data_IF_616811797679
#
_entry.id   IF_616811797679
#
_cell.length_a   1.000
_cell.length_b   1.000
_cell.length_c   1.000
_cell.angle_alpha   90.00
_cell.angle_beta   90.00
_cell.angle_gamma   90.00
#
_symmetry.space_group_name_H-M   'P 1'
#
loop_
_entity.id
_entity.type
_entity.pdbx_description
1 polymer ?
#
# COMPACT_ATOMS: atom_id res chain seq x y z
N UNK A 1 2.02 16.17 1.98
CA UNK A 1 2.20 14.52 2.68
C UNK A 1 0.74 13.78 1.94
N UNK A 2 -0.28 14.58 2.30
CA UNK A 2 -1.57 13.83 2.36
C UNK A 2 -2.11 13.79 1.08
N UNK A 3 -2.10 14.81 0.05
CA UNK A 3 -2.55 15.34 -0.88
C UNK A 3 -2.02 14.22 -1.85
N UNK A 4 -0.28 14.04 -1.38
CA UNK A 4 0.29 12.92 -2.38
C UNK A 4 -0.46 11.62 -2.24
N UNK A 5 -0.25 11.23 -1.16
CA UNK A 5 -0.87 9.77 -0.72
C UNK A 5 -2.21 9.76 -1.03
N UNK A 6 -3.21 10.65 -1.22
CA UNK A 6 -4.62 10.60 -1.95
C UNK A 6 -4.37 10.70 -3.68
N UNK A 7 -3.45 11.26 -4.11
CA UNK A 7 -3.21 11.26 -5.51
C UNK A 7 -3.19 9.54 -5.90
N UNK A 8 -1.87 9.17 -5.42
CA UNK A 8 -1.55 8.09 -5.34
C UNK A 8 -2.67 6.56 -5.02
N UNK A 9 -3.05 6.69 -4.13
CA UNK A 9 -3.89 5.79 -3.55
C UNK A 9 -4.80 5.76 -4.78
N UNK A 10 -5.63 6.97 -5.88
CA UNK A 10 -6.71 7.08 -6.92
C UNK A 10 -5.68 6.11 -8.07
N UNK A 11 -4.40 5.74 -8.34
CA UNK A 11 -3.59 5.35 -9.55
C UNK A 11 -3.70 4.29 -8.65
N UNK A 12 -3.72 4.04 -7.70
CA UNK A 12 -3.48 2.57 -7.14
C UNK A 12 -5.41 1.76 -7.41
N UNK A 13 -6.44 2.37 -7.33
CA UNK A 13 -7.68 1.92 -7.67
C UNK A 13 -7.66 1.98 -9.06
N UNK A 14 -7.35 2.98 -10.03
CA UNK A 14 -6.98 2.70 -10.84
C UNK A 14 -6.48 1.58 -11.52
N UNK A 15 -5.79 1.29 -11.63
CA UNK A 15 -4.59 -0.20 -11.46
C UNK A 15 -6.01 -1.57 -11.47
N UNK A 16 -6.02 -0.96 -9.81
CA UNK A 16 -7.06 -2.34 -9.28
C UNK A 16 -8.25 -2.54 -10.23
N UNK A 17 -9.45 -1.94 -10.11
CA UNK A 17 -10.62 -1.76 -11.49
C UNK A 17 -10.30 -2.26 -12.37
N UNK A 18 -9.21 -1.74 -12.98
CA UNK A 18 -8.49 -2.34 -14.54
C UNK A 18 -8.47 -3.93 -14.09
N UNK A 19 -7.40 -4.21 -13.70
CA UNK A 19 -6.94 -5.73 -12.95
C UNK A 19 -8.07 -6.34 -13.30
N UNK A 20 -9.54 -6.38 -12.14
CA UNK A 20 -10.43 -6.89 -12.08
C UNK A 20 -11.23 -6.85 -12.87
N UNK A 21 -11.44 -6.07 -14.16
CA UNK A 21 -12.49 -6.40 -15.08
C UNK A 21 -11.23 -7.15 -16.21
N UNK A 22 -10.35 -7.17 -16.02
CA UNK A 22 -9.13 -7.98 -16.64
C UNK A 22 -9.82 -9.08 -16.46
N UNK A 23 -8.82 -9.89 -15.52
CA UNK A 23 -9.38 -11.37 -15.23
C UNK A 23 -11.05 -11.62 -15.15
N UNK A 24 -11.89 -10.46 -15.22
CA UNK A 24 -13.65 -10.99 -15.40
C UNK A 24 -13.41 -11.15 -16.99
N UNK A 25 -13.17 -10.83 -17.31
CA UNK A 25 -13.04 -10.84 -18.91
C UNK A 25 -12.52 -11.90 -19.31
N UNK A 26 -11.45 -12.40 -19.10
CA UNK A 26 -10.58 -14.14 -19.13
C UNK A 26 -10.98 -15.04 -18.38
N UNK A 27 -11.99 -14.57 -17.54
CA UNK A 27 -12.37 -15.89 -16.62
C UNK A 27 -11.32 -16.39 -15.93
N UNK A 28 -10.16 -15.80 -15.71
CA UNK A 28 -8.76 -16.29 -14.82
C UNK A 28 -8.53 -15.25 -13.95
N UNK A 29 -8.58 -16.10 -12.88
CA UNK A 29 -8.52 -15.28 -11.32
C UNK A 29 -7.06 -15.52 -10.51
N UNK A 30 -6.43 -15.76 -11.32
CA UNK A 30 -4.77 -16.14 -10.75
C UNK A 30 -4.42 -14.95 -10.33
N UNK A 31 -4.62 -14.11 -10.64
CA UNK A 31 -3.91 -12.31 -9.85
C UNK A 31 -5.14 -11.75 -9.05
N UNK A 32 -6.33 -12.31 -8.13
CA UNK A 32 -7.12 -12.49 -7.28
C UNK A 32 -6.50 -11.73 -6.05
N UNK A 33 -4.89 -12.11 -5.71
CA UNK A 33 -4.33 -11.92 -4.66
C UNK A 33 -4.34 -10.31 -4.71
N UNK A 34 -3.24 -10.37 -6.26
CA UNK A 34 -3.07 -8.78 -6.39
C UNK A 34 -4.24 -7.81 -6.63
N UNK A 35 -5.17 -8.15 -6.91
CA UNK A 35 -6.62 -7.48 -6.83
C UNK A 35 -6.88 -6.81 -5.83
N UNK A 36 -7.20 -7.63 -4.74
CA UNK A 36 -7.39 -7.59 -3.57
C UNK A 36 -6.53 -6.55 -2.43
N UNK A 37 -5.09 -6.70 -2.91
CA UNK A 37 -4.28 -6.15 -2.02
C UNK A 37 -3.74 -4.51 -2.13
N UNK A 38 -4.13 -4.74 -3.86
CA UNK A 38 -4.09 -3.36 -4.41
C UNK A 38 -4.95 -2.64 -4.15
N UNK A 39 -6.31 -3.09 -4.19
CA UNK A 39 -7.51 -1.82 -3.59
C UNK A 39 -7.74 -2.08 -2.21
N UNK A 40 -7.04 -3.14 -0.92
CA UNK A 40 -6.75 -2.49 0.21
C UNK A 40 -5.98 -1.74 0.71
N UNK A 41 -4.63 -2.20 0.46
CA UNK A 41 -3.01 -1.73 0.81
C UNK A 41 -2.95 -0.43 -0.18
N UNK A 42 -3.41 -0.39 -1.11
CA UNK A 42 -3.03 0.59 -2.24
C UNK A 42 -3.84 1.71 -2.34
N UNK A 43 -4.66 1.52 -2.01
CA UNK A 43 -6.21 2.46 -2.54
C UNK A 43 -6.72 2.31 -1.15
N UNK A 44 -7.53 1.76 -0.29
CA UNK A 44 -8.35 2.33 0.96
C UNK A 44 -7.21 2.90 1.75
N UNK A 45 -6.15 2.08 1.99
CA UNK A 45 -5.49 2.28 3.45
C UNK A 45 -4.76 4.07 3.14
N UNK A 46 -4.05 3.79 2.22
CA UNK A 46 -3.23 5.24 1.35
C UNK A 46 -4.28 6.44 2.12
N UNK A 47 -5.44 6.30 0.64
CA UNK A 47 -6.55 6.94 1.22
C UNK A 47 -6.38 7.54 2.46
N UNK A 48 -6.80 6.84 3.23
CA UNK A 48 -7.58 6.86 4.77
C UNK A 48 -6.36 7.72 5.54
N UNK A 49 -4.79 7.13 4.92
CA UNK A 49 -3.46 7.57 5.88
C UNK A 49 -3.87 9.22 5.19
N UNK A 50 -3.74 9.32 3.99
CA UNK A 50 -4.05 11.04 3.69
C UNK A 50 -4.61 11.69 4.07
N UNK A 51 -5.66 11.62 4.39
CA UNK A 51 -7.17 11.80 5.49
C UNK A 51 -6.47 12.31 6.44
N UNK A 52 -6.17 11.54 7.33
CA UNK A 52 -5.74 11.49 8.10
C UNK A 52 -4.43 12.35 8.88
N UNK A 53 -3.64 12.55 7.48
CA UNK A 53 -2.11 13.54 7.43
C UNK A 53 -3.14 14.79 7.27
N UNK A 54 -3.94 14.96 6.47
CA UNK A 54 -4.72 16.13 5.92
C UNK A 54 -5.37 16.86 7.60
N UNK A 55 -6.54 16.36 8.05
CA UNK A 55 -7.13 16.40 9.49
C UNK A 55 -5.98 16.63 10.39
N UNK A 56 -5.32 15.98 10.44
CA UNK A 56 -4.11 16.17 12.10
C UNK A 56 -2.79 16.68 11.08
N UNK A 57 -2.42 18.06 10.54
CA UNK A 57 -1.29 18.15 10.17
C UNK A 57 -0.35 18.03 10.91
N UNK A 58 -0.31 17.44 12.56
CA UNK A 58 0.97 17.55 13.23
C UNK A 58 1.37 15.90 13.19
N UNK A 59 0.48 15.10 12.56
CA UNK A 59 1.00 13.48 12.21
C UNK A 59 1.90 13.46 11.28
N UNK A 60 1.71 14.81 10.43
CA UNK A 60 2.09 14.31 9.14
C UNK A 60 3.85 15.07 9.00
N UNK A 61 4.03 15.48 10.33
CA UNK A 61 5.40 16.29 10.67
C UNK A 61 6.31 15.19 11.17
N UNK A 62 5.86 14.20 11.56
CA UNK A 62 6.71 13.29 12.40
C UNK A 62 7.95 12.56 11.58
N UNK A 63 8.47 12.06 11.85
CA UNK A 63 9.57 11.67 11.13
C UNK A 63 9.07 9.86 10.94
N UNK A 64 8.29 9.60 11.73
CA UNK A 64 7.56 8.03 12.00
C UNK A 64 6.85 8.53 10.57
N UNK A 65 5.94 9.40 10.25
CA UNK A 65 5.13 9.67 9.26
C UNK A 65 5.60 9.84 7.99
N UNK A 66 6.64 10.36 7.90
CA UNK A 66 7.49 10.25 6.48
C UNK A 66 8.39 8.65 6.07
N UNK A 67 8.65 8.24 7.44
CA UNK A 67 9.41 6.28 7.15
C UNK A 67 7.91 5.57 6.87
N UNK A 68 7.22 5.70 7.05
CA UNK A 68 5.64 5.18 6.84
C UNK A 68 5.43 5.58 5.14
N UNK A 69 5.05 6.68 4.75
CA UNK A 69 5.04 6.90 3.87
C UNK A 69 6.37 6.34 2.45
N UNK A 70 7.02 6.62 2.85
CA UNK A 70 9.00 5.59 1.90
C UNK A 70 8.65 4.74 1.70
N UNK A 71 8.40 4.03 2.79
CA UNK A 71 8.50 2.39 2.98
C UNK A 71 7.11 1.84 2.13
N UNK A 72 5.85 1.96 2.56
CA UNK A 72 4.69 1.84 1.64
C UNK A 72 4.59 2.24 0.20
N UNK A 73 5.20 3.19 0.22
CA UNK A 73 4.88 3.60 -1.64
C UNK A 73 6.67 2.84 -2.23
N UNK A 74 7.29 2.44 -1.88
CA UNK A 74 8.54 1.19 -2.41
C UNK A 74 7.92 -0.29 -2.25
N UNK A 75 7.57 -0.46 -0.89
CA UNK A 75 7.11 -1.92 -0.21
C UNK A 75 6.35 -2.31 -1.12
N UNK A 76 4.88 -1.60 -1.44
CA UNK A 76 3.79 -2.14 -1.97
C UNK A 76 3.73 -2.16 -3.34
N UNK A 77 4.53 -1.35 -4.16
CA UNK A 77 4.58 -1.99 -5.64
C UNK A 77 5.72 -3.17 -5.50
N UNK A 78 6.39 -3.50 -5.16
CA UNK A 78 7.39 -4.61 -4.49
C UNK A 78 7.23 -5.98 -4.68
N UNK A 79 6.05 -5.54 -3.70
CA UNK A 79 5.45 -6.95 -3.18
C UNK A 79 4.38 -7.13 -4.55
N UNK A 80 3.39 -6.27 -5.06
CA UNK A 80 2.46 -6.53 -5.70
C UNK A 80 3.57 -6.97 -7.56
N UNK A 81 4.12 -6.28 -7.54
CA UNK A 81 4.88 -6.95 -8.96
C UNK A 81 5.35 -8.53 -8.59
N UNK A 82 6.06 -8.57 -7.42
CA UNK A 82 6.82 -9.86 -7.25
C UNK A 82 5.55 -10.89 -6.87
N UNK A 83 4.27 -10.78 -6.04
CA UNK A 83 3.19 -11.67 -6.23
C UNK A 83 2.41 -12.12 -7.33
N UNK A 84 2.55 -11.03 -8.29
CA UNK A 84 2.08 -11.00 -10.02
C UNK A 84 3.11 -12.51 -10.68
N UNK A 85 4.16 -12.04 -10.97
CA UNK A 85 4.85 -13.06 -11.29
C UNK A 85 5.22 -14.25 -10.21
N UNK A 86 5.02 -14.53 -8.87
CA UNK A 86 5.18 -15.95 -8.38
C UNK A 86 3.82 -16.28 -8.76
N UNK A 87 2.36 -16.12 -9.18
CA UNK A 87 1.05 -16.66 -8.83
C UNK A 87 1.30 -17.04 -11.00
N UNK A 88 1.85 -16.10 -11.51
CA UNK A 88 2.01 -16.73 -12.94
C UNK A 88 3.07 -17.42 -13.25
N UNK A 89 3.64 -18.20 -12.46
CA UNK A 89 4.49 -19.60 -12.51
C UNK A 89 6.07 -19.01 -12.91
N UNK A 90 6.16 -17.89 -12.34
CA UNK A 90 7.62 -17.43 -12.23
C UNK A 90 8.61 -17.48 -10.82
N UNK A 91 8.48 -18.64 -10.07
CA UNK A 91 8.53 -18.56 -8.63
C UNK A 91 10.09 -18.02 -8.04
N UNK A 92 11.07 -18.18 -8.82
CA UNK A 92 12.20 -17.84 -8.75
C UNK A 92 12.30 -16.83 -7.45
N UNK A 93 13.64 -15.43 -8.22
CA UNK A 93 13.73 -14.57 -7.42
C UNK A 93 12.42 -13.77 -7.36
N UNK A 94 11.73 -13.77 -7.50
CA UNK A 94 10.57 -13.47 -7.07
C UNK A 94 9.87 -13.18 -6.33
N UNK A 95 9.84 -14.73 -5.24
CA UNK A 95 9.35 -15.24 -4.18
C UNK A 95 10.29 -14.54 -2.70
N UNK A 96 11.20 -14.54 -3.19
CA UNK A 96 12.11 -13.45 -2.14
C UNK A 96 12.13 -12.58 -2.17
N UNK A 97 11.68 -12.13 -3.16
CA UNK A 97 11.39 -10.45 -3.62
C UNK A 97 9.88 -9.95 -2.80
N UNK A 98 9.02 -10.80 -3.41
CA UNK A 98 7.75 -11.16 -2.76
C UNK A 98 7.76 -10.73 -0.92
N UNK A 99 8.75 -11.48 -0.23
CA UNK A 99 8.90 -11.56 0.89
C UNK A 99 9.36 -10.49 1.63
N UNK A 100 10.57 -9.86 0.90
CA UNK A 100 11.04 -8.78 1.18
C UNK A 100 9.85 -7.70 1.66
N UNK A 101 9.13 -7.10 0.20
CA UNK A 101 8.51 -6.37 -0.50
C UNK A 101 7.44 -6.36 0.68
N UNK A 102 6.86 -7.99 1.30
CA UNK A 102 5.54 -7.94 2.16
C UNK A 102 6.42 -7.44 3.44
N UNK A 103 7.63 -8.06 4.20
CA UNK A 103 8.04 -7.29 5.34
C UNK A 103 8.03 -5.75 5.62
N UNK A 104 8.77 -5.05 4.25
CA UNK A 104 8.23 -3.62 4.08
C UNK A 104 7.24 -2.86 4.37
N UNK A 105 6.62 -3.57 3.28
CA UNK A 105 4.76 -3.16 3.57
C UNK A 105 4.28 -2.91 4.97
N UNK A 106 4.39 -4.40 5.72
CA UNK A 106 4.31 -4.72 7.02
C UNK A 106 4.94 -3.43 7.90
N UNK A 107 6.17 -3.43 8.45
CA UNK A 107 6.92 -2.50 8.79
C UNK A 107 6.59 -1.21 8.37
N UNK A 108 5.67 -0.76 7.67
CA UNK A 108 5.15 0.70 6.92
C UNK A 108 3.85 0.98 7.89
N UNK A 109 3.14 -0.05 7.84
CA UNK A 109 2.49 -0.09 8.67
C UNK A 109 1.84 0.10 10.17
N UNK A 110 3.35 -0.41 10.76
CA UNK A 110 3.19 -1.03 11.86
C UNK A 110 3.67 0.47 12.33
N UNK A 111 4.64 1.58 11.41
CA UNK A 111 4.67 2.89 11.42
C UNK A 111 3.58 4.18 11.76
N UNK A 112 2.82 3.48 10.54
CA UNK A 112 1.73 4.35 10.44
C UNK A 112 0.74 4.54 11.57
N UNK A 113 0.65 3.24 12.24
CA UNK A 113 -0.47 2.74 13.73
C UNK A 113 0.69 3.07 15.00
N UNK A 114 2.24 3.11 14.99
CA UNK A 114 2.66 4.09 15.78
C UNK A 114 2.31 5.10 16.08
N UNK A 115 2.23 5.78 14.94
CA UNK A 115 2.44 7.75 14.78
C UNK A 115 0.97 7.80 15.07
N UNK A 116 0.25 6.90 14.97
CA UNK A 116 -1.52 7.71 15.24
C UNK A 116 -1.71 7.35 16.98
N UNK A 117 -1.06 5.84 17.20
CA UNK A 117 -1.25 5.35 18.49
C UNK A 117 -0.93 6.35 19.69
N UNK A 118 0.31 6.98 18.78
CA UNK A 118 1.18 7.95 20.13
C UNK A 118 1.03 9.51 19.85
N UNK A 119 0.10 10.12 18.58
CA UNK A 119 0.77 11.22 18.75
C UNK A 119 -0.91 11.77 18.61
N UNK A 120 -1.84 11.07 18.44
CA UNK A 120 -3.53 11.52 18.16
C UNK A 120 -4.14 12.00 19.67
N UNK A 121 -3.20 12.05 20.13
CA UNK A 121 -3.87 12.60 21.80
C UNK A 121 -3.29 13.63 21.73
N UNK A 122 -1.78 13.73 21.39
CA UNK A 122 -1.26 15.12 21.94
C UNK A 122 -1.72 16.11 20.65
N UNK A 123 -2.70 16.51 21.54
CA UNK A 123 -3.59 17.93 21.22
C UNK A 123 -2.31 18.69 22.30
N UNK A 124 -1.64 19.64 20.76
CA UNK A 124 -0.71 20.80 21.42
C UNK A 124 -1.02 21.87 22.15
#
# INVERSE_FOLDING_TARGET
MGNSLIKISVIYFLIGITLGLYMSIGHDYVLTGVHVHINLLGWVSLAIAGIFYKLFPHLAQTATAKVHFWLHNIGLPVMMISLAFVVTGTGGVFTTLLSIGGVVTVLAIYFFAFNILSNLNKTS
#
